data_IF_805915182424
#
_entry.id   IF_805915182424
#
_cell.length_a   1.000
_cell.length_b   1.000
_cell.length_c   1.000
_cell.angle_alpha   90.00
_cell.angle_beta   90.00
_cell.angle_gamma   90.00
#
_symmetry.space_group_name_H-M   'P 1'
#
loop_
_entity.id
_entity.type
_entity.pdbx_description
1 polymer ?
#
# COMPACT_ATOMS: atom_id res chain seq x y z
N UNK A 1 5.61 10.13 4.90
CA UNK A 1 5.56 9.12 6.41
C UNK A 1 5.43 8.17 6.16
N UNK A 2 5.89 7.30 7.10
CA UNK A 2 5.07 5.86 7.10
C UNK A 2 4.06 5.85 7.97
N UNK A 3 3.36 4.46 7.45
CA UNK A 3 2.15 4.38 7.87
C UNK A 3 1.84 3.79 9.05
N UNK A 4 1.45 3.67 10.33
CA UNK A 4 0.63 2.94 11.46
C UNK A 4 -0.75 2.76 11.14
N UNK A 5 -0.89 1.22 11.48
CA UNK A 5 -1.95 0.50 11.44
C UNK A 5 -3.09 1.56 12.75
N UNK A 6 -4.38 1.81 12.26
CA UNK A 6 -5.35 2.59 13.00
C UNK A 6 -4.77 3.63 13.79
N UNK A 7 -4.32 4.58 13.56
CA UNK A 7 -3.16 5.68 13.88
C UNK A 7 -3.19 6.55 12.85
N UNK A 8 -2.76 6.51 11.69
CA UNK A 8 -2.31 7.81 10.40
C UNK A 8 -2.90 7.44 9.70
N UNK A 9 -4.44 7.60 9.43
CA UNK A 9 -5.73 7.57 8.50
C UNK A 9 -5.21 8.77 7.85
N UNK A 10 -6.32 9.34 7.10
CA UNK A 10 -6.55 10.70 6.31
C UNK A 10 -6.44 12.10 7.34
N UNK A 11 -7.22 11.69 7.79
CA UNK A 11 -7.06 12.45 9.23
C UNK A 11 -6.42 13.12 10.02
N UNK A 12 -5.57 12.03 10.25
CA UNK A 12 -4.15 11.86 10.77
C UNK A 12 -3.26 13.07 9.92
N UNK A 13 -3.19 12.59 8.53
CA UNK A 13 -2.09 12.85 7.69
C UNK A 13 -2.37 14.43 7.11
N UNK A 14 -3.54 14.84 7.39
CA UNK A 14 -3.91 16.31 7.06
C UNK A 14 -3.61 16.92 7.95
N UNK A 15 -4.01 16.43 9.07
CA UNK A 15 -3.91 17.46 10.24
C UNK A 15 -2.27 17.50 10.63
N UNK A 16 -1.56 16.35 10.56
CA UNK A 16 0.08 16.59 10.51
C UNK A 16 0.35 16.98 9.03
N UNK A 17 0.27 16.98 8.23
CA UNK A 17 0.65 18.48 7.12
C UNK A 17 0.14 19.75 6.94
N UNK A 18 -0.74 20.01 7.61
CA UNK A 18 -1.22 21.33 7.69
C UNK A 18 -0.53 21.82 9.17
N UNK A 19 0.30 20.98 10.45
CA UNK A 19 0.73 21.83 11.27
C UNK A 19 1.81 21.54 11.29
N UNK A 20 2.68 20.33 11.00
CA UNK A 20 4.03 20.11 10.89
C UNK A 20 4.74 19.93 9.57
N UNK A 21 4.19 19.22 8.54
CA UNK A 21 4.69 18.84 7.34
C UNK A 21 4.70 20.29 6.45
N UNK A 22 3.86 21.18 6.03
CA UNK A 22 4.05 22.07 4.98
C UNK A 22 5.12 21.63 4.34
N UNK A 23 5.12 20.88 3.41
CA UNK A 23 5.82 20.86 2.49
C UNK A 23 7.39 20.01 2.50
N UNK A 24 7.26 20.13 4.13
CA UNK A 24 8.50 18.75 4.60
C UNK A 24 8.33 17.34 4.08
N UNK A 25 6.94 17.05 4.51
CA UNK A 25 6.77 15.97 3.93
C UNK A 25 6.62 15.53 2.14
N UNK A 26 7.20 14.54 1.57
CA UNK A 26 7.40 14.56 0.08
C UNK A 26 6.38 13.51 0.10
N UNK A 27 6.31 12.76 0.71
CA UNK A 27 5.25 11.49 0.76
C UNK A 27 4.39 11.04 1.68
N UNK A 28 3.15 10.86 2.08
CA UNK A 28 2.39 10.17 3.07
C UNK A 28 2.28 8.63 2.51
N UNK A 29 1.54 7.58 3.26
CA UNK A 29 1.59 6.12 2.99
C UNK A 29 0.36 6.01 3.88
N UNK A 30 -0.68 5.56 3.25
CA UNK A 30 -1.85 4.66 3.79
C UNK A 30 -1.74 3.94 4.89
N UNK A 31 -2.28 3.86 5.74
CA UNK A 31 -2.65 2.27 6.56
C UNK A 31 -2.90 1.31 5.15
N UNK A 32 -2.63 0.05 5.27
CA UNK A 32 -2.25 -1.01 3.99
C UNK A 32 -4.01 -1.37 4.33
N UNK A 33 -4.11 -1.12 2.81
CA UNK A 33 -5.39 -1.84 2.40
C UNK A 33 -5.33 -3.74 1.99
N UNK A 34 -6.52 -4.17 2.62
CA UNK A 34 -6.03 -5.80 2.33
C UNK A 34 -7.00 -6.33 1.34
N UNK A 35 -7.07 -6.88 -0.01
CA UNK A 35 -7.66 -7.01 -0.67
C UNK A 35 -8.55 -8.53 0.09
N UNK A 36 -9.52 -8.74 -0.69
CA UNK A 36 -10.25 -10.25 0.22
C UNK A 36 -10.37 -11.11 -1.21
N UNK A 37 -10.81 -12.23 -0.88
CA UNK A 37 -11.08 -13.23 -1.81
C UNK A 37 -12.52 -12.78 -2.93
N UNK A 38 -13.39 -11.99 -2.48
CA UNK A 38 -14.08 -11.09 -3.22
C UNK A 38 -13.95 -9.84 -3.56
N UNK A 39 -13.06 -9.37 -4.00
CA UNK A 39 -12.09 -8.04 -4.51
C UNK A 39 -13.02 -7.21 -3.73
N UNK A 40 -13.18 -6.86 -2.84
CA UNK A 40 -13.77 -6.03 -1.56
C UNK A 40 -12.62 -5.52 -0.86
N UNK A 41 -12.64 -4.37 -0.15
CA UNK A 41 -12.32 -3.43 1.14
C UNK A 41 -13.23 -2.73 2.08
N UNK A 42 -12.67 -2.84 3.07
CA UNK A 42 -13.26 -2.42 4.75
C UNK A 42 -13.80 -1.00 4.28
N UNK A 43 -15.02 -0.22 4.47
CA UNK A 43 -15.27 1.05 4.40
C UNK A 43 -14.62 2.05 4.97
N UNK A 44 -14.10 1.46 6.10
CA UNK A 44 -12.66 2.45 6.59
C UNK A 44 -11.39 2.59 5.72
N UNK A 45 -10.85 1.29 4.77
CA UNK A 45 -10.14 1.56 3.54
C UNK A 45 -10.47 2.27 2.91
N UNK A 46 -11.64 2.36 1.99
CA UNK A 46 -12.13 3.12 0.40
C UNK A 46 -12.11 4.37 1.28
N UNK A 47 -12.54 5.19 2.59
CA UNK A 47 -12.81 6.58 2.94
C UNK A 47 -11.36 7.00 3.09
N UNK A 48 -9.96 5.54 3.68
CA UNK A 48 -8.89 6.57 3.98
C UNK A 48 -8.19 5.93 2.22
N UNK A 49 -8.62 5.96 1.39
CA UNK A 49 -8.15 5.97 0.01
C UNK A 49 -8.57 6.68 -0.53
N UNK A 50 -10.21 7.54 -0.12
CA UNK A 50 -10.33 8.92 -1.18
C UNK A 50 -9.76 9.57 -1.49
N UNK A 51 -9.90 10.29 -2.92
CA UNK A 51 -8.94 11.19 -3.26
C UNK A 51 -9.37 12.50 -2.97
N UNK A 52 -10.97 13.10 -2.52
CA UNK A 52 -11.38 13.83 -1.53
C UNK A 52 -10.53 14.58 -0.45
N UNK A 53 -10.31 13.28 0.42
CA UNK A 53 -10.06 13.47 1.89
C UNK A 53 -7.90 13.41 1.65
N UNK A 54 -7.44 12.99 1.00
CA UNK A 54 -6.16 13.25 0.68
C UNK A 54 -6.02 13.98 -0.82
N UNK A 55 -6.62 15.13 -0.95
CA UNK A 55 -6.05 16.42 -2.11
C UNK A 55 -4.77 17.41 -1.54
N UNK A 56 -4.77 17.50 -0.30
CA UNK A 56 -3.60 18.63 0.35
C UNK A 56 -2.19 17.80 0.43
N UNK A 57 -2.46 16.45 0.14
CA UNK A 57 -0.81 15.57 0.51
C UNK A 57 -1.02 14.69 -0.84
N UNK A 58 0.44 14.71 -0.72
CA UNK A 58 1.22 13.36 -1.86
C UNK A 58 0.93 12.34 -0.86
N UNK A 59 -0.40 11.57 -1.52
CA UNK A 59 -0.49 9.96 -0.87
C UNK A 59 -0.43 9.03 -1.55
N UNK A 60 0.07 8.18 -1.01
CA UNK A 60 0.66 6.37 -1.55
C UNK A 60 0.26 5.24 -1.03
N UNK A 61 -0.87 4.95 -1.71
CA UNK A 61 -1.69 3.91 -1.09
C UNK A 61 -0.64 2.21 -0.78
N UNK A 62 -0.52 1.80 0.47
CA UNK A 62 0.24 0.65 0.68
C UNK A 62 -0.43 -0.47 0.86
N UNK A 63 -0.46 -1.86 0.20
CA UNK A 63 -1.53 -2.86 0.09
C UNK A 63 -0.54 -4.19 0.69
N UNK A 64 -1.19 -4.53 1.62
CA UNK A 64 -1.12 -5.73 2.33
C UNK A 64 -1.19 -7.04 1.31
N UNK A 65 -0.55 -7.70 0.78
CA UNK A 65 -0.80 -9.30 0.17
C UNK A 65 0.14 -9.72 -0.57
N UNK A 66 0.32 -11.37 -0.16
CA UNK A 66 1.19 -12.04 -0.48
C UNK A 66 0.84 -12.69 -1.68
N UNK A 67 -0.32 -12.59 -2.95
CA UNK A 67 -0.84 -13.13 -3.57
C UNK A 67 -0.26 -11.86 -4.98
N UNK A 68 0.48 -12.32 -6.37
CA UNK A 68 0.87 -11.21 -7.19
C UNK A 68 -0.81 -10.76 -7.80
N UNK A 69 -1.80 -11.53 -8.17
CA UNK A 69 -2.85 -11.30 -8.60
C UNK A 69 -3.47 -10.44 -7.73
N UNK A 70 -3.81 -10.31 -6.66
CA UNK A 70 -4.68 -9.59 -5.71
C UNK A 70 -4.06 -7.93 -6.05
N UNK A 71 -2.84 -8.03 -5.74
CA UNK A 71 -1.90 -6.79 -6.32
C UNK A 71 -2.08 -6.16 -6.88
N UNK A 72 -1.89 -6.89 -8.10
CA UNK A 72 -2.32 -6.62 -9.74
C UNK A 72 -3.36 -5.78 -9.32
N UNK A 73 -4.56 -6.42 -9.30
CA UNK A 73 -6.03 -6.49 -9.64
C UNK A 73 -5.90 -4.87 -8.37
N UNK A 74 -5.90 -4.64 -7.25
CA UNK A 74 -5.91 -3.96 -6.64
C UNK A 74 -4.99 -2.45 -7.05
N UNK A 75 -3.90 -2.64 -7.70
CA UNK A 75 -3.30 -1.89 -8.12
C UNK A 75 -4.21 -0.88 -9.41
N UNK A 76 -4.62 -1.99 -10.25
CA UNK A 76 -5.48 -1.29 -11.54
C UNK A 76 -6.53 -0.66 -11.07
N UNK A 77 -7.31 -1.12 -9.76
CA UNK A 77 -8.50 -0.29 -9.30
C UNK A 77 -8.39 0.99 -8.50
N UNK A 78 -7.09 0.43 -8.31
CA UNK A 78 -6.35 2.17 -7.38
C UNK A 78 -6.45 3.33 -8.37
N UNK A 79 -5.82 2.60 -10.19
CA UNK A 79 -5.22 3.93 -11.18
C UNK A 79 -6.65 4.33 -11.55
N UNK A 80 -7.68 3.35 -11.99
CA UNK A 80 -8.88 3.56 -12.59
C UNK A 80 -9.68 4.82 -11.53
N UNK A 81 -9.78 4.23 -10.57
CA UNK A 81 -11.00 4.61 -10.32
C UNK A 81 -10.65 5.62 -9.30
N UNK A 82 -9.10 5.92 -8.76
CA UNK A 82 -8.77 6.53 -7.35
C UNK A 82 -7.84 7.71 -8.62
N UNK A 83 -6.72 7.22 -9.98
CA UNK A 83 -5.70 7.45 -10.01
C UNK A 83 -4.33 8.09 -9.34
N UNK A 84 -4.29 6.90 -8.40
CA UNK A 84 -3.13 6.69 -7.69
C UNK A 84 -1.97 5.85 -8.85
N UNK A 85 -1.01 6.54 -8.86
CA UNK A 85 -0.01 6.13 -9.90
C UNK A 85 0.89 5.13 -9.29
N UNK A 86 1.70 5.14 -7.78
CA UNK A 86 2.26 4.76 -7.63
C UNK A 86 1.42 3.89 -5.92
N UNK A 87 1.72 2.65 -6.18
CA UNK A 87 1.23 1.69 -4.91
C UNK A 87 2.42 1.31 -4.45
N UNK A 88 2.67 0.85 -2.94
CA UNK A 88 3.59 0.59 -2.04
C UNK A 88 2.84 -0.41 -1.91
N UNK A 89 3.98 -1.91 -1.80
CA UNK A 89 3.63 -3.17 -0.93
C UNK A 89 4.31 -3.18 0.44
N UNK A 90 3.63 -3.79 1.54
CA UNK A 90 4.00 -3.72 2.37
C UNK A 90 4.65 -5.14 2.36
N UNK A 91 6.57 -5.26 2.81
CA UNK A 91 6.76 -6.32 3.50
C UNK A 91 8.04 -6.02 4.80
N UNK A 92 7.03 -5.50 5.42
CA UNK A 92 7.51 -4.93 6.25
C UNK A 92 6.86 -5.57 8.45
N UNK A 93 5.34 -5.11 7.57
CA UNK A 93 4.89 -5.51 8.79
C UNK A 93 4.98 -6.99 10.36
N UNK A 94 5.32 -6.41 10.97
CA UNK A 94 5.75 -8.09 12.25
C UNK A 94 4.55 -8.52 12.91
N UNK A 95 3.58 -7.41 12.87
CA UNK A 95 2.18 -8.43 13.14
C UNK A 95 2.34 -9.66 13.27
N UNK A 96 2.21 -10.62 14.40
CA UNK A 96 2.01 -12.44 14.11
C UNK A 96 0.88 -12.56 13.22
N UNK A 97 -0.55 -11.79 13.41
CA UNK A 97 -1.23 -12.08 12.36
C UNK A 97 -1.44 -11.69 11.24
N UNK A 98 -0.27 -11.02 10.47
CA UNK A 98 -0.09 -11.12 9.76
C UNK A 98 1.18 -11.88 9.08
N UNK A 99 1.87 -12.20 10.17
CA UNK A 99 3.52 -12.81 9.07
C UNK A 99 3.02 -14.28 9.26
N UNK A 100 1.67 -14.83 10.54
CA UNK A 100 1.31 -16.30 10.31
C UNK A 100 0.77 -16.56 9.04
N UNK A 101 0.76 -15.66 8.26
CA UNK A 101 -0.32 -15.68 7.11
C UNK A 101 0.64 -15.25 5.93
N UNK A 102 2.03 -15.49 6.15
CA UNK A 102 3.23 -14.98 4.87
C UNK A 102 2.78 -14.10 4.48
N UNK A 103 2.70 -13.20 5.07
CA UNK A 103 2.37 -11.24 4.40
C UNK A 103 3.44 -10.25 5.50
N UNK A 104 3.38 -9.25 5.34
CA UNK A 104 4.09 -8.20 6.10
C UNK A 104 5.96 -8.63 5.67
N UNK A 105 6.38 -8.54 7.01
CA UNK A 105 7.51 -9.26 6.79
C UNK A 105 7.73 -10.45 6.94
N UNK A 106 6.28 -11.29 6.76
CA UNK A 106 6.41 -13.20 6.54
C UNK A 106 6.85 -13.36 4.98
N UNK A 107 6.78 -12.61 4.20
CA UNK A 107 7.42 -12.57 2.73
C UNK A 107 8.98 -12.70 2.47
N UNK A 108 9.26 -11.78 3.92
CA UNK A 108 11.03 -12.02 3.67
C UNK A 108 11.53 -13.06 4.23
N UNK A 109 10.54 -14.16 4.79
CA UNK A 109 11.37 -15.49 4.63
C UNK A 109 11.43 -16.57 4.04
N UNK A 110 10.68 -16.50 2.62
CA UNK A 110 11.07 -16.98 1.29
C UNK A 110 11.38 -16.04 0.24
N UNK A 111 12.83 -15.98 0.05
CA UNK A 111 13.45 -15.12 -0.85
C UNK A 111 12.68 -15.74 -2.30
N UNK A 112 12.67 -16.55 -2.74
CA UNK A 112 12.74 -17.37 -3.77
C UNK A 112 10.97 -17.07 -4.57
N UNK A 113 10.12 -17.05 -3.41
CA UNK A 113 8.44 -16.89 -3.10
C UNK A 113 8.29 -15.36 -3.14
N UNK A 114 9.02 -14.61 -2.73
CA UNK A 114 9.06 -13.06 -2.89
C UNK A 114 9.39 -12.27 -4.28
N UNK A 115 10.46 -13.32 -5.17
CA UNK A 115 11.11 -12.86 -6.17
C UNK A 115 9.76 -13.41 -7.30
N UNK A 116 9.21 -14.25 -7.33
CA UNK A 116 8.64 -14.88 -8.07
C UNK A 116 6.73 -14.12 -8.05
N UNK A 117 6.61 -13.50 -6.64
CA UNK A 117 5.69 -12.29 -6.62
C UNK A 117 5.99 -11.19 -7.16
N UNK A 118 7.28 -10.80 -6.89
CA UNK A 118 8.49 -9.09 -7.72
C UNK A 118 8.12 -9.87 -9.63
N UNK A 119 8.83 -10.76 -10.01
CA UNK A 119 8.48 -11.26 -11.56
C UNK A 119 6.74 -10.90 -11.78
N UNK A 120 6.10 -11.51 -11.18
CA UNK A 120 4.75 -11.95 -11.64
C UNK A 120 4.08 -10.54 -11.49
N UNK A 121 3.98 -9.62 -10.71
CA UNK A 121 3.87 -7.93 -11.10
C UNK A 121 4.35 -7.44 -11.42
N UNK A 122 6.06 -7.38 -12.08
CA UNK A 122 6.50 -6.73 -13.37
C UNK A 122 6.25 -7.27 -14.77
N UNK A 123 5.69 -8.94 -15.03
CA UNK A 123 5.55 -9.33 -16.24
C UNK A 123 3.58 -8.58 -16.58
N UNK A 124 3.37 -7.80 -15.75
CA UNK A 124 1.98 -7.19 -15.90
C UNK A 124 2.60 -6.26 -16.41
N UNK A 125 1.87 -6.03 -18.16
CA UNK A 125 2.29 -4.87 -18.75
C UNK A 125 1.42 -3.36 -18.03
N UNK A 126 0.14 -3.48 -17.50
CA UNK A 126 -0.48 -2.14 -17.32
C UNK A 126 0.74 -2.01 -15.99
N UNK A 127 1.01 -2.72 -15.48
CA UNK A 127 1.50 -2.04 -13.85
C UNK A 127 2.81 -1.82 -14.46
N UNK A 128 3.49 -2.61 -15.22
CA UNK A 128 4.98 -1.89 -15.66
C UNK A 128 4.82 -0.41 -16.23
N UNK A 129 3.77 -0.36 -17.51
CA UNK A 129 3.84 1.09 -17.94
C UNK A 129 3.28 2.02 -17.32
N UNK A 130 2.30 2.13 -16.26
CA UNK A 130 1.36 2.77 -15.54
C UNK A 130 1.70 3.26 -14.35
N UNK A 131 2.04 2.35 -13.30
CA UNK A 131 2.27 2.16 -12.04
C UNK A 131 3.61 1.92 -11.20
N UNK A 132 3.99 3.17 -10.56
CA UNK A 132 5.53 2.85 -10.00
C UNK A 132 4.87 2.38 -8.45
N UNK A 133 5.62 0.88 -8.36
CA UNK A 133 5.55 0.48 -7.90
C UNK A 133 7.01 0.61 -6.55
N UNK A 134 6.72 0.61 -5.42
CA UNK A 134 7.90 0.95 -4.32
C UNK A 134 7.24 0.07 -3.05
N UNK A 135 8.37 -0.54 -2.28
CA UNK A 135 7.77 -1.66 -1.55
C UNK A 135 8.29 -1.26 0.35
N UNK A 136 7.61 -0.96 1.12
CA UNK A 136 8.22 -1.01 2.58
C UNK A 136 9.06 -2.17 3.11
N UNK A 137 9.45 -2.34 3.11
CA UNK A 137 10.56 -3.58 4.11
C UNK A 137 10.79 -2.97 5.54
N UNK A 138 11.75 -4.04 6.09
CA UNK A 138 12.06 -3.87 7.18
C UNK A 138 13.73 -4.35 7.66
N UNK A 139 14.59 -3.68 8.04
CA UNK A 139 15.78 -3.91 8.47
C UNK A 139 16.13 -5.21 9.29
N UNK A 140 16.21 -6.25 8.90
CA UNK A 140 16.92 -7.42 9.71
C UNK A 140 15.62 -7.66 10.78
#
# INVERSE_FOLDING_TARGET
MAPMEGLTDFTYRNAYEKTFGKGRITKYFTPFISPNKSENFLARELRDIDREHNKETYTVVQVMTNEAKDFIWTAKMLYEKYGYREINLNAGCPSGTVVSKDKGSGMLRDVEKLDRFLDAVFEDTFIRENIKVSVKTRIG
#
